data_IF_952719463001
#
_entry.id   IF_952719463001
#
_cell.length_a   1.000
_cell.length_b   1.000
_cell.length_c   1.000
_cell.angle_alpha   90.00
_cell.angle_beta   90.00
_cell.angle_gamma   90.00
#
_symmetry.space_group_name_H-M   'P 1'
#
loop_
_entity.id
_entity.type
_entity.pdbx_description
1 polymer ?
#
# COMPACT_ATOMS: atom_id res chain seq x y z
N UNK A 1 -21.74 64.66 -30.47
CA UNK A 1 -22.71 62.93 -30.84
C UNK A 1 -21.53 62.00 -31.24
N UNK A 2 -20.64 60.86 -30.83
CA UNK A 2 -20.66 60.16 -31.34
C UNK A 2 -20.98 59.19 -32.64
N UNK A 3 -20.06 59.42 -34.12
CA UNK A 3 -20.85 59.04 -34.61
C UNK A 3 -21.77 57.85 -34.72
N UNK A 4 -22.67 56.95 -35.21
CA UNK A 4 -22.70 55.48 -35.16
C UNK A 4 -21.88 54.69 -35.68
N UNK A 5 -20.96 54.70 -36.87
CA UNK A 5 -19.74 54.53 -37.28
C UNK A 5 -18.23 54.04 -36.13
N UNK A 6 -18.52 54.94 -34.97
CA UNK A 6 -17.50 54.89 -34.20
C UNK A 6 -17.49 54.09 -33.00
N UNK A 7 -19.16 54.14 -32.96
CA UNK A 7 -20.07 53.10 -31.64
C UNK A 7 -19.91 51.62 -32.35
N UNK A 8 -19.84 51.67 -33.53
CA UNK A 8 -19.81 50.47 -34.28
C UNK A 8 -18.54 49.50 -34.53
N UNK A 9 -17.21 50.33 -34.39
CA UNK A 9 -16.02 49.92 -34.80
C UNK A 9 -15.53 49.64 -32.85
N UNK A 10 -15.88 50.28 -32.20
CA UNK A 10 -15.76 50.39 -31.03
C UNK A 10 -16.07 48.59 -30.35
N UNK A 11 -17.39 48.31 -30.71
CA UNK A 11 -18.37 47.14 -30.41
C UNK A 11 -17.36 46.37 -30.91
N UNK A 12 -17.02 46.26 -32.59
CA UNK A 12 -16.21 45.14 -32.84
C UNK A 12 -14.85 44.99 -32.55
N UNK A 13 -14.16 46.34 -31.90
CA UNK A 13 -12.85 45.90 -31.16
C UNK A 13 -13.05 44.96 -29.50
N UNK A 14 -14.41 45.60 -29.34
CA UNK A 14 -14.23 44.87 -28.02
C UNK A 14 -14.48 43.86 -27.64
N UNK A 15 -15.54 43.45 -29.01
CA UNK A 15 -15.89 41.35 -29.38
C UNK A 15 -14.47 41.13 -29.17
N UNK A 16 -13.40 41.37 -30.60
CA UNK A 16 -12.61 40.99 -30.76
C UNK A 16 -11.34 40.53 -29.58
N UNK A 17 -11.48 41.84 -28.43
CA UNK A 17 -10.56 41.95 -27.15
C UNK A 17 -11.20 40.53 -26.53
N UNK A 18 -12.76 40.64 -26.12
CA UNK A 18 -13.38 39.36 -25.72
C UNK A 18 -13.04 37.79 -25.84
N UNK A 19 -13.06 38.10 -27.24
CA UNK A 19 -12.30 36.48 -27.98
C UNK A 19 -11.18 35.97 -27.38
N UNK A 20 -9.90 36.76 -27.82
CA UNK A 20 -8.66 36.74 -27.34
C UNK A 20 -8.81 36.31 -26.17
N UNK A 21 -9.20 37.09 -24.85
CA UNK A 21 -9.61 36.66 -23.71
C UNK A 21 -10.00 35.53 -22.84
N UNK A 22 -11.29 34.78 -24.02
CA UNK A 22 -11.63 33.66 -23.63
C UNK A 22 -10.55 32.16 -24.19
N UNK A 23 -9.67 32.69 -25.35
CA UNK A 23 -8.89 31.30 -25.96
C UNK A 23 -8.24 31.50 -24.90
N UNK A 24 -7.23 32.94 -24.18
CA UNK A 24 -6.82 32.39 -23.39
C UNK A 24 -6.73 31.71 -21.96
N UNK A 25 -7.78 32.03 -21.60
CA UNK A 25 -8.73 31.07 -20.43
C UNK A 25 -8.69 29.76 -20.71
N UNK A 26 -9.49 29.16 -21.99
CA UNK A 26 -9.34 28.44 -22.59
C UNK A 26 -8.14 27.42 -22.78
N UNK A 27 -6.74 27.97 -23.30
CA UNK A 27 -5.78 27.22 -23.81
C UNK A 27 -5.24 27.45 -21.98
N UNK A 28 -5.38 27.46 -20.98
CA UNK A 28 -4.71 28.01 -19.19
C UNK A 28 -5.02 26.38 -19.12
N UNK A 29 -6.96 26.21 -19.56
CA UNK A 29 -7.49 25.42 -19.06
C UNK A 29 -7.25 23.78 -19.73
N UNK A 30 -6.75 23.92 -20.78
CA UNK A 30 -6.42 22.49 -21.82
C UNK A 30 -5.09 22.69 -21.18
N UNK A 31 -3.92 23.43 -20.55
CA UNK A 31 -2.70 23.28 -19.91
C UNK A 31 -2.93 22.31 -18.59
N UNK A 32 -4.34 22.85 -17.93
CA UNK A 32 -4.60 22.31 -16.36
C UNK A 32 -4.91 20.75 -17.02
N UNK A 33 -5.41 20.86 -17.84
CA UNK A 33 -6.16 18.95 -18.49
C UNK A 33 -4.67 18.38 -18.67
N UNK A 34 -3.82 18.70 -19.05
CA UNK A 34 -2.69 17.84 -19.58
C UNK A 34 -1.77 17.84 -18.12
N UNK A 35 -1.45 18.76 -17.07
CA UNK A 35 -1.19 18.65 -16.00
C UNK A 35 -2.19 17.38 -14.75
N UNK A 36 -3.66 17.58 -14.84
CA UNK A 36 -4.26 15.92 -14.61
C UNK A 36 -3.70 14.79 -15.43
N UNK A 37 -3.79 14.80 -16.35
CA UNK A 37 -3.98 13.71 -17.07
C UNK A 37 -1.99 13.16 -17.24
N UNK A 38 -0.94 13.90 -17.06
CA UNK A 38 0.43 13.04 -16.66
C UNK A 38 0.39 13.11 -15.29
N UNK A 39 -0.54 13.69 -14.36
CA UNK A 39 -0.32 13.32 -12.91
C UNK A 39 -0.95 11.76 -12.64
N UNK A 40 -2.02 11.51 -13.24
CA UNK A 40 -2.50 10.32 -13.33
C UNK A 40 -3.50 10.61 -11.85
N UNK A 41 -3.81 11.82 -11.31
CA UNK A 41 -4.79 11.93 -10.20
C UNK A 41 -4.01 12.18 -8.69
N UNK A 42 -2.74 11.88 -9.03
CA UNK A 42 -1.93 11.85 -8.03
C UNK A 42 -1.67 13.18 -6.91
N UNK A 43 -2.78 13.40 -6.00
CA UNK A 43 -2.49 14.53 -5.32
C UNK A 43 -1.37 15.23 -5.50
N UNK A 44 -0.74 16.12 -5.88
CA UNK A 44 0.43 16.53 -5.86
C UNK A 44 0.12 17.90 -6.10
N UNK A 45 0.62 19.05 -5.24
CA UNK A 45 0.65 19.85 -4.79
C UNK A 45 2.11 21.01 -4.94
N UNK A 46 2.05 22.16 -5.80
CA UNK A 46 2.84 22.51 -6.12
C UNK A 46 1.83 23.94 -6.93
N UNK A 47 3.67 24.71 -6.82
CA UNK A 47 3.41 26.27 -7.10
C UNK A 47 4.20 26.66 -8.50
N UNK A 48 4.03 27.65 -9.38
CA UNK A 48 5.20 28.72 -10.36
C UNK A 48 6.06 29.00 -9.49
N UNK A 49 6.83 30.12 -10.29
CA UNK A 49 7.51 30.89 -9.72
C UNK A 49 6.92 31.96 -9.67
N UNK A 50 7.10 32.93 -8.33
CA UNK A 50 5.98 34.82 -8.26
C UNK A 50 6.30 35.61 -9.25
N UNK A 51 5.09 36.08 -10.07
CA UNK A 51 5.58 37.41 -10.52
C UNK A 51 4.93 38.26 -9.86
N UNK A 52 5.21 39.83 -10.07
CA UNK A 52 4.68 41.09 -9.67
C UNK A 52 3.50 41.40 -10.66
N UNK A 53 2.33 41.49 -10.29
CA UNK A 53 0.65 41.44 -10.63
C UNK A 53 0.45 43.20 -11.00
N UNK A 54 0.80 43.53 -9.68
CA UNK A 54 0.71 45.06 -9.74
C UNK A 54 1.24 45.71 -8.63
N UNK A 55 1.70 46.57 -8.69
CA UNK A 55 2.19 48.23 -7.71
C UNK A 55 1.59 49.19 -7.25
N UNK A 56 1.08 49.55 -6.26
CA UNK A 56 0.70 50.71 -5.85
C UNK A 56 1.63 51.66 -4.74
N UNK A 57 1.13 52.81 -5.17
CA UNK A 57 2.12 53.84 -4.33
C UNK A 57 1.28 55.20 -3.90
N UNK A 58 1.28 55.33 -2.19
CA UNK A 58 0.24 56.37 -1.55
C UNK A 58 1.67 57.43 -1.41
N UNK A 59 1.17 58.19 -2.13
CA UNK A 59 2.00 59.65 -2.00
C UNK A 59 1.65 60.41 -0.99
N UNK A 60 0.92 60.55 -0.56
CA UNK A 60 0.83 61.00 1.14
C UNK A 60 0.93 59.91 2.39
N UNK A 61 1.07 58.89 2.38
CA UNK A 61 1.55 58.67 3.59
C UNK A 61 2.80 57.68 3.17
N UNK A 62 3.44 57.96 2.23
CA UNK A 62 5.05 57.50 1.82
C UNK A 62 4.85 55.87 1.71
N UNK A 63 4.13 55.22 1.53
CA UNK A 63 4.03 53.80 1.55
C UNK A 63 3.81 53.02 0.35
N UNK A 64 4.32 52.66 -0.14
CA UNK A 64 4.47 51.99 -1.72
C UNK A 64 3.97 49.94 -1.22
N UNK A 65 3.61 49.33 -2.19
CA UNK A 65 3.23 47.89 -2.18
C UNK A 65 2.62 47.12 -3.61
N UNK A 66 2.01 45.93 -3.33
CA UNK A 66 2.00 45.60 -4.36
C UNK A 66 1.01 44.43 -4.47
N UNK A 67 1.13 43.25 -5.39
CA UNK A 67 0.67 42.43 -5.56
C UNK A 67 1.48 41.38 -6.32
N UNK A 68 1.90 40.34 -5.98
CA UNK A 68 2.51 39.32 -6.47
C UNK A 68 1.80 38.00 -6.48
N UNK A 69 1.26 37.39 -7.29
CA UNK A 69 1.24 36.08 -8.20
C UNK A 69 1.80 35.04 -8.59
N UNK A 70 1.04 33.86 -8.43
CA UNK A 70 1.71 32.70 -8.97
C UNK A 70 0.35 31.24 -9.66
N UNK A 71 0.55 30.75 -10.45
CA UNK A 71 -0.06 29.68 -10.39
C UNK A 71 -0.08 29.08 -9.32
N UNK A 72 -0.98 27.67 -9.16
CA UNK A 72 -0.82 26.64 -7.86
C UNK A 72 -1.84 25.76 -8.74
N UNK A 73 -1.06 24.56 -8.08
CA UNK A 73 -1.62 23.14 -8.90
C UNK A 73 -1.77 22.35 -7.28
N UNK A 74 -3.03 22.10 -7.24
CA UNK A 74 -2.77 21.09 -6.03
C UNK A 74 -3.50 19.43 -6.66
N UNK A 75 -3.25 18.87 -7.44
CA UNK A 75 -3.54 17.51 -8.21
C UNK A 75 -4.89 17.42 -9.17
N UNK A 76 -5.63 18.71 -8.19
CA UNK A 76 -7.35 18.46 -9.01
C UNK A 76 -7.35 19.76 -10.13
N UNK A 77 -7.10 20.58 -9.70
CA UNK A 77 -7.04 22.02 -10.70
C UNK A 77 -5.72 23.24 -10.57
N UNK A 78 -6.07 23.76 -11.45
CA UNK A 78 -5.03 25.19 -11.79
C UNK A 78 -5.49 26.02 -11.13
N UNK A 79 -5.38 27.31 -10.07
CA UNK A 79 -5.82 28.29 -9.50
C UNK A 79 -4.67 29.58 -9.73
N UNK A 80 -4.89 30.38 -9.40
CA UNK A 80 -3.88 31.70 -9.11
C UNK A 80 -4.47 31.79 -8.04
N UNK A 81 -3.21 32.01 -7.28
CA UNK A 81 -2.89 32.38 -5.79
C UNK A 81 -2.07 33.82 -6.16
N UNK A 82 -2.56 34.81 -4.59
CA UNK A 82 -2.12 36.38 -4.94
C UNK A 82 -1.73 36.83 -3.46
N UNK A 83 -0.73 37.38 -3.11
CA UNK A 83 -0.04 37.55 -2.00
C UNK A 83 0.09 39.53 -2.44
N UNK A 84 -0.75 40.51 -1.08
CA UNK A 84 -0.52 41.90 -1.36
C UNK A 84 0.56 41.91 -0.27
N UNK A 85 1.61 42.64 -0.51
CA UNK A 85 2.66 42.94 0.32
C UNK A 85 2.63 44.58 0.33
N UNK A 86 3.16 45.24 1.42
CA UNK A 86 3.35 46.91 1.52
C UNK A 86 4.57 47.04 2.34
N UNK A 87 5.46 48.24 2.48
CA UNK A 87 6.42 48.21 3.12
C UNK A 87 6.05 49.17 4.64
N UNK A 88 4.20 49.05 4.81
CA UNK A 88 3.67 48.91 6.38
C UNK A 88 3.96 48.16 6.90
N UNK A 89 4.29 46.94 6.80
CA UNK A 89 4.84 46.18 8.24
C UNK A 89 3.72 45.16 8.19
N UNK A 90 2.40 45.25 7.31
CA UNK A 90 1.19 44.64 7.87
C UNK A 90 1.29 42.95 7.07
N UNK A 91 0.25 41.99 7.59
CA UNK A 91 0.52 40.41 7.43
C UNK A 91 0.14 40.44 5.72
N UNK A 92 0.95 39.96 5.25
CA UNK A 92 0.77 39.69 3.64
C UNK A 92 -0.93 39.04 3.83
N UNK A 93 -1.71 39.51 2.90
CA UNK A 93 -3.12 38.79 2.91
C UNK A 93 -3.07 37.75 1.39
N UNK A 94 -3.43 36.44 2.04
CA UNK A 94 -3.77 35.27 0.72
C UNK A 94 -5.07 35.51 0.16
N UNK A 95 -5.08 35.75 -1.21
CA UNK A 95 -6.48 35.53 -1.83
C UNK A 95 -5.76 34.16 -3.04
N UNK A 96 -7.07 33.22 -3.45
CA UNK A 96 -6.69 32.38 -4.10
C UNK A 96 -8.29 32.19 -5.31
N UNK A 97 -7.88 32.18 -6.25
CA UNK A 97 -8.83 32.37 -7.63
C UNK A 97 -9.27 31.22 -8.52
N UNK A 98 -10.09 31.15 -9.24
CA UNK A 98 -10.33 30.15 -10.28
C UNK A 98 -9.79 30.94 -11.62
N UNK A 99 -9.30 30.13 -12.28
CA UNK A 99 -8.96 31.21 -13.72
C UNK A 99 -9.39 31.95 -14.48
N UNK A 100 -11.01 31.74 -14.44
CA UNK A 100 -12.38 32.42 -15.27
C UNK A 100 -12.37 33.84 -14.27
N UNK A 101 -12.11 34.00 -12.64
CA UNK A 101 -12.15 35.28 -12.14
C UNK A 101 -11.45 36.31 -11.87
N UNK A 102 -9.52 35.71 -12.40
CA UNK A 102 -8.89 36.32 -12.31
C UNK A 102 -8.91 37.41 -13.09
N UNK A 103 -8.04 39.03 -13.35
CA UNK A 103 -7.93 39.88 -13.96
C UNK A 103 -7.46 39.60 -15.50
N UNK A 104 -7.67 39.46 -16.64
CA UNK A 104 -6.96 39.10 -17.67
C UNK A 104 -5.35 39.41 -18.08
N UNK A 105 -4.91 41.07 -17.21
CA UNK A 105 -3.97 41.36 -17.12
C UNK A 105 -2.75 40.48 -16.64
N UNK A 106 -3.39 39.83 -15.06
CA UNK A 106 -2.71 38.53 -14.72
C UNK A 106 -2.51 37.57 -15.17
N UNK A 107 -3.69 37.08 -16.24
CA UNK A 107 -3.53 36.32 -16.22
C UNK A 107 -2.30 35.72 -17.92
N UNK A 108 -1.88 36.88 -18.62
CA UNK A 108 -0.84 37.29 -19.56
C UNK A 108 0.32 37.05 -18.99
N UNK A 109 0.38 37.69 -17.88
CA UNK A 109 1.62 37.83 -16.81
C UNK A 109 1.98 36.22 -16.56
N UNK A 110 1.23 35.51 -15.92
CA UNK A 110 1.36 34.36 -15.63
C UNK A 110 1.13 32.80 -16.67
N UNK A 111 0.54 33.61 -17.56
CA UNK A 111 0.85 32.32 -18.90
C UNK A 111 1.97 32.47 -19.67
N UNK A 112 3.23 33.47 -19.42
CA UNK A 112 4.50 33.27 -19.40
C UNK A 112 4.91 32.26 -19.79
N UNK A 113 5.76 31.57 -20.78
CA UNK A 113 7.01 30.18 -20.53
C UNK A 113 7.22 29.79 -19.61
N UNK A 114 8.08 30.51 -18.79
CA UNK A 114 8.84 30.17 -18.15
C UNK A 114 7.94 29.90 -16.71
N UNK A 115 6.94 30.56 -16.26
CA UNK A 115 6.42 30.06 -15.28
C UNK A 115 5.48 29.01 -15.40
N UNK A 116 4.98 28.88 -16.76
CA UNK A 116 4.63 27.38 -16.79
C UNK A 116 5.48 26.27 -16.67
N UNK A 117 6.45 26.82 -17.44
CA UNK A 117 7.45 25.48 -16.88
C UNK A 117 7.74 25.63 -15.55
N UNK A 118 8.06 26.66 -14.81
CA UNK A 118 8.21 26.37 -13.32
C UNK A 118 7.71 25.45 -12.34
N UNK A 119 6.42 25.68 -12.88
CA UNK A 119 5.18 24.96 -12.35
C UNK A 119 5.81 23.71 -12.70
N UNK A 120 5.57 23.03 -13.98
CA UNK A 120 5.68 21.88 -14.15
C UNK A 120 7.36 21.19 -13.36
N UNK A 121 8.08 21.76 -13.53
CA UNK A 121 9.50 21.48 -12.77
C UNK A 121 9.02 21.42 -11.07
N UNK A 122 8.50 22.28 -10.31
CA UNK A 122 8.32 22.01 -9.30
C UNK A 122 7.00 20.68 -8.74
N UNK A 123 6.22 20.85 -9.59
CA UNK A 123 5.28 19.54 -9.59
C UNK A 123 6.58 18.15 -9.78
N UNK A 124 7.77 18.06 -10.65
CA UNK A 124 8.13 16.63 -10.82
C UNK A 124 9.00 16.61 -9.86
N UNK A 125 9.63 17.67 -9.09
CA UNK A 125 10.32 17.61 -8.53
C UNK A 125 9.79 17.35 -6.45
N UNK A 126 8.40 17.75 -6.63
CA UNK A 126 7.05 17.22 -5.45
C UNK A 126 7.33 15.52 -5.95
N UNK A 127 6.62 15.01 -7.22
CA UNK A 127 6.66 13.83 -7.42
C UNK A 127 7.79 12.68 -7.06
N UNK A 128 8.89 13.04 -7.42
CA UNK A 128 10.19 12.66 -6.97
C UNK A 128 10.35 12.98 -5.49
N UNK A 129 10.01 13.54 -4.54
CA UNK A 129 10.29 13.66 -3.25
C UNK A 129 9.44 13.00 -2.61
N UNK A 130 7.91 12.94 -2.87
CA UNK A 130 7.02 11.66 -2.70
C UNK A 130 7.44 10.16 -3.17
N UNK A 131 7.78 10.16 -4.03
CA UNK A 131 8.21 8.86 -4.38
C UNK A 131 9.36 8.68 -3.74
N UNK A 132 10.63 8.53 -3.57
CA UNK A 132 11.16 8.58 -2.27
C UNK A 132 10.77 8.56 -1.13
N UNK A 133 10.13 9.29 -0.32
CA UNK A 133 9.82 9.00 0.64
C UNK A 133 8.70 7.78 1.14
N UNK A 134 7.89 7.53 -0.23
CA UNK A 134 7.58 6.38 0.26
C UNK A 134 8.40 4.83 -0.33
N UNK A 135 9.26 4.75 -1.38
CA UNK A 135 9.86 3.94 -1.85
C UNK A 135 10.64 3.55 -0.23
N UNK A 136 11.55 4.64 0.42
CA UNK A 136 12.16 4.63 1.91
C UNK A 136 11.01 3.69 2.79
N UNK A 137 10.25 4.56 3.00
CA UNK A 137 8.77 3.86 4.32
C UNK A 137 8.70 2.41 3.58
N UNK A 138 8.30 2.35 1.92
CA UNK A 138 8.19 -0.10 2.04
C UNK A 138 9.66 -0.39 1.80
N UNK A 139 10.59 0.10 1.94
CA UNK A 139 12.08 -0.52 1.89
C UNK A 139 12.29 -0.66 4.11
N UNK A 140 11.73 -0.01 4.54
CA UNK A 140 11.46 -0.13 6.23
C UNK A 140 10.43 -1.28 6.27
N UNK A 141 9.02 -1.23 6.21
CA UNK A 141 8.44 -1.94 6.23
C UNK A 141 8.84 -3.46 5.63
N UNK A 142 9.34 -3.64 4.83
CA UNK A 142 10.15 -4.98 3.99
C UNK A 142 10.67 -5.20 4.78
N UNK A 143 11.97 -4.79 5.65
CA UNK A 143 12.91 -4.82 6.76
C UNK A 143 11.98 -5.27 7.57
N UNK A 144 11.09 -4.68 8.20
CA UNK A 144 10.62 -4.89 9.37
C UNK A 144 9.49 -6.06 9.46
N UNK A 145 9.32 -6.48 8.43
CA UNK A 145 8.23 -7.79 8.21
C UNK A 145 9.09 -8.71 7.95
N UNK A 146 10.56 -8.70 7.42
CA UNK A 146 11.25 -9.73 7.33
C UNK A 146 12.11 -10.21 8.78
N UNK A 147 12.41 -8.99 9.33
CA UNK A 147 12.85 -9.17 10.73
C UNK A 147 11.68 -9.80 11.87
N UNK A 148 10.46 -9.98 11.55
CA UNK A 148 9.71 -10.41 12.69
C UNK A 148 9.44 -12.09 12.09
N UNK A 149 9.37 -12.57 10.56
CA UNK A 149 9.35 -13.46 9.88
C UNK A 149 10.65 -14.06 10.47
N UNK A 150 11.59 -13.88 10.65
CA UNK A 150 13.60 -14.40 10.58
C UNK A 150 12.83 -14.58 12.45
N UNK A 151 12.39 -14.14 13.05
CA UNK A 151 12.06 -14.04 14.24
C UNK A 151 11.47 -15.46 14.66
N UNK A 152 9.93 -15.66 14.03
CA UNK A 152 9.19 -16.94 13.83
C UNK A 152 9.85 -17.89 13.53
N UNK A 153 10.80 -17.83 11.93
CA UNK A 153 11.71 -19.20 11.70
C UNK A 153 12.46 -19.40 12.88
N UNK A 154 13.06 -18.70 13.49
CA UNK A 154 14.40 -19.41 14.67
C UNK A 154 13.97 -19.90 15.71
N UNK A 155 12.42 -19.13 16.63
CA UNK A 155 11.47 -19.96 17.14
C UNK A 155 11.60 -21.13 16.58
N UNK A 156 11.30 -21.42 15.29
CA UNK A 156 10.31 -22.95 14.52
C UNK A 156 11.90 -23.75 14.53
N UNK A 157 13.00 -23.39 14.01
CA UNK A 157 14.58 -24.13 14.25
C UNK A 157 14.73 -24.45 15.24
N UNK A 158 14.99 -23.41 16.75
CA UNK A 158 15.22 -23.95 17.70
C UNK A 158 14.32 -25.11 18.30
N UNK A 159 12.66 -25.15 18.01
CA UNK A 159 12.04 -26.33 18.50
C UNK A 159 11.67 -27.34 17.24
N UNK A 160 12.80 -27.43 16.59
CA UNK A 160 12.91 -28.71 15.28
C UNK A 160 14.13 -29.16 15.77
N UNK A 161 14.95 -28.67 16.94
CA UNK A 161 16.53 -28.52 16.87
C UNK A 161 17.29 -30.39 16.84
N UNK A 162 15.83 -31.52 17.87
CA UNK A 162 15.69 -32.58 18.13
C UNK A 162 15.23 -33.48 16.84
N UNK A 163 14.48 -32.81 16.14
CA UNK A 163 14.11 -33.75 15.08
C UNK A 163 14.39 -33.14 13.76
N UNK A 164 15.97 -33.43 13.25
CA UNK A 164 16.49 -32.75 12.06
C UNK A 164 15.61 -33.28 11.10
N UNK A 165 14.96 -34.36 10.64
CA UNK A 165 13.75 -34.81 9.52
C UNK A 165 12.76 -34.35 9.66
N UNK A 166 11.79 -33.54 10.58
CA UNK A 166 11.18 -32.73 10.42
C UNK A 166 11.62 -31.51 10.58
N UNK A 167 12.72 -30.81 10.77
CA UNK A 167 12.85 -29.41 10.39
C UNK A 167 13.35 -29.36 9.17
N UNK A 168 14.06 -30.50 8.56
CA UNK A 168 14.49 -30.55 6.77
C UNK A 168 12.89 -30.06 6.00
N UNK A 169 12.27 -30.94 6.51
CA UNK A 169 10.94 -31.09 5.94
C UNK A 169 9.90 -29.83 5.78
N UNK A 170 9.93 -29.26 6.95
CA UNK A 170 9.50 -27.76 6.59
C UNK A 170 10.47 -26.97 6.35
N UNK A 171 11.21 -26.84 6.45
CA UNK A 171 12.67 -25.83 5.39
C UNK A 171 12.38 -26.03 3.85
N UNK A 172 11.86 -27.13 3.39
CA UNK A 172 11.61 -27.56 1.79
C UNK A 172 10.18 -26.89 1.91
N UNK A 173 9.06 -26.88 2.36
CA UNK A 173 8.10 -26.13 2.19
C UNK A 173 7.94 -24.78 2.24
N UNK A 174 9.27 -23.97 3.18
CA UNK A 174 9.25 -22.50 3.23
C UNK A 174 9.89 -21.87 1.84
N UNK A 175 11.15 -22.82 1.62
CA UNK A 175 12.18 -22.75 0.24
C UNK A 175 11.18 -22.43 -0.99
N UNK A 176 9.80 -22.90 -0.43
CA UNK A 176 8.76 -22.74 -1.91
C UNK A 176 7.55 -21.79 -1.90
N UNK A 177 7.85 -21.26 -0.91
CA UNK A 177 6.59 -19.94 -0.51
C UNK A 177 6.31 -18.71 -1.75
N UNK A 178 7.67 -18.52 -2.07
CA UNK A 178 8.04 -17.39 -3.08
C UNK A 178 7.97 -17.75 -4.19
N UNK A 179 8.59 -18.98 -5.21
CA UNK A 179 9.17 -19.29 -6.23
C UNK A 179 7.58 -20.51 -6.49
N UNK A 180 6.94 -20.97 -5.56
CA UNK A 180 5.69 -22.23 -6.08
C UNK A 180 4.96 -21.99 -4.58
N UNK A 181 3.88 -21.37 -4.64
CA UNK A 181 2.45 -21.05 -3.38
C UNK A 181 2.38 -22.22 -3.20
N UNK A 182 1.89 -22.73 -4.45
CA UNK A 182 0.93 -24.01 -4.18
C UNK A 182 1.91 -25.18 -3.91
N UNK A 183 2.78 -25.71 -4.07
CA UNK A 183 3.41 -26.52 -4.06
C UNK A 183 4.29 -26.39 -2.23
N UNK A 184 4.46 -25.16 -2.47
CA UNK A 184 4.07 -24.33 -0.75
C UNK A 184 3.56 -25.60 0.02
N UNK A 185 2.25 -25.37 0.15
CA UNK A 185 0.89 -25.55 0.56
C UNK A 185 1.21 -27.41 0.90
N UNK A 186 0.99 -27.47 0.05
CA UNK A 186 0.95 -28.92 -0.48
C UNK A 186 2.20 -29.67 0.75
N UNK A 187 3.19 -29.28 0.45
CA UNK A 187 4.59 -29.84 1.48
C UNK A 187 4.41 -29.28 2.89
N UNK A 188 3.90 -28.10 3.36
CA UNK A 188 3.28 -27.76 4.06
C UNK A 188 2.31 -28.40 4.91
N UNK A 189 1.17 -29.23 3.97
CA UNK A 189 0.14 -30.12 4.82
C UNK A 189 1.22 -31.55 4.89
N UNK A 190 1.84 -32.06 3.86
CA UNK A 190 2.59 -32.81 3.66
C UNK A 190 3.64 -33.16 5.41
N UNK A 191 4.16 -31.99 5.65
CA UNK A 191 5.05 -31.58 7.31
C UNK A 191 3.93 -32.05 8.17
N UNK A 192 2.79 -31.50 8.29
CA UNK A 192 2.28 -32.26 9.16
C UNK A 192 1.41 -33.20 8.78
N UNK A 193 1.27 -34.25 8.43
CA UNK A 193 1.48 -35.29 8.50
C UNK A 193 2.34 -36.32 8.78
N UNK A 194 3.17 -35.57 9.05
CA UNK A 194 4.54 -36.32 9.10
C UNK A 194 4.89 -36.11 10.19
N UNK A 195 4.56 -35.35 11.20
CA UNK A 195 4.71 -34.38 12.56
C UNK A 195 3.58 -35.31 13.32
N UNK A 196 2.43 -35.17 12.72
CA UNK A 196 1.39 -35.44 13.43
C UNK A 196 1.90 -37.54 13.58
N UNK A 197 1.89 -37.95 12.70
CA UNK A 197 2.27 -39.88 12.53
C UNK A 197 3.52 -39.65 13.37
N UNK A 198 4.59 -38.98 13.45
CA UNK A 198 5.78 -39.62 14.22
C UNK A 198 5.13 -38.73 16.21
N UNK A 199 4.28 -37.96 16.34
CA UNK A 199 3.73 -37.92 17.67
C UNK A 199 3.31 -39.48 18.05
N UNK A 200 1.99 -39.63 16.74
CA UNK A 200 1.59 -40.78 17.30
C UNK A 200 2.32 -42.11 17.90
N UNK A 201 3.00 -42.12 16.86
CA UNK A 201 4.30 -43.14 16.81
C UNK A 201 5.05 -43.35 18.47
N UNK A 202 5.61 -41.96 18.72
CA UNK A 202 6.38 -41.75 20.02
C UNK A 202 5.21 -42.12 21.02
N UNK A 203 3.89 -41.74 21.15
CA UNK A 203 3.03 -42.39 22.15
C UNK A 203 2.61 -43.76 22.10
N UNK A 204 3.14 -44.42 21.23
CA UNK A 204 2.81 -46.07 21.43
C UNK A 204 1.13 -46.13 20.86
N UNK A 205 1.18 -45.21 20.10
CA UNK A 205 -0.30 -45.58 19.02
C UNK A 205 -0.02 -46.68 18.02
N UNK A 206 -0.82 -47.35 17.20
CA UNK A 206 -0.67 -47.91 15.96
C UNK A 206 -2.38 -47.60 15.07
N UNK A 207 -1.88 -48.03 13.73
CA UNK A 207 -3.23 -48.12 12.88
C UNK A 207 -3.63 -46.40 12.59
N UNK A 208 -2.23 -45.77 12.67
CA UNK A 208 -2.36 -44.30 11.93
C UNK A 208 -1.94 -43.96 10.90
N UNK A 209 -1.28 -44.86 9.58
CA UNK A 209 -0.39 -44.73 8.88
C UNK A 209 -1.07 -44.41 7.64
N UNK A 210 -2.36 -44.66 7.63
CA UNK A 210 -3.52 -44.68 6.41
C UNK A 210 -4.74 -43.37 6.92
N UNK A 211 -3.89 -42.62 8.17
CA UNK A 211 -4.98 -41.82 8.54
C UNK A 211 -4.95 -40.67 7.47
N UNK A 212 -6.65 -39.68 7.45
CA UNK A 212 -6.15 -38.39 6.85
C UNK A 212 -5.37 -37.28 7.82
N UNK A 213 -5.05 -36.31 7.83
CA UNK A 213 -4.65 -35.06 8.50
C UNK A 213 -5.13 -35.01 9.55
N UNK A 214 -6.99 -34.70 9.45
CA UNK A 214 -8.08 -34.06 10.36
C UNK A 214 -8.33 -35.41 11.12
N UNK A 215 -7.82 -37.12 10.89
CA UNK A 215 -8.15 -37.85 11.83
C UNK A 215 -6.78 -37.91 12.72
N UNK A 216 -5.64 -37.88 11.92
CA UNK A 216 -4.30 -38.48 12.81
C UNK A 216 -4.27 -37.06 13.73
N UNK A 217 -4.74 -35.62 13.78
CA UNK A 217 -4.77 -34.45 14.33
C UNK A 217 -5.30 -35.14 15.48
N UNK A 218 -7.04 -35.29 15.51
CA UNK A 218 -8.44 -35.85 16.03
C UNK A 218 -7.44 -36.68 17.17
N UNK A 219 -6.83 -37.82 17.05
CA UNK A 219 -6.17 -39.18 17.52
C UNK A 219 -5.31 -38.28 18.56
N UNK A 220 -4.25 -37.51 18.04
CA UNK A 220 -3.23 -36.98 18.66
C UNK A 220 -3.88 -35.96 19.72
N UNK A 221 -4.78 -35.09 19.55
CA UNK A 221 -5.18 -34.66 20.75
C UNK A 221 -6.08 -35.25 21.68
N UNK A 222 -6.56 -36.55 20.86
CA UNK A 222 -7.12 -37.58 22.16
C UNK A 222 -6.09 -37.61 23.35
N UNK A 223 -4.67 -38.45 22.55
CA UNK A 223 -3.73 -38.86 23.69
C UNK A 223 -3.47 -37.62 24.40
N UNK A 224 -3.36 -36.54 23.56
CA UNK A 224 -2.72 -35.05 24.83
C UNK A 224 -3.70 -35.00 25.80
N UNK A 225 -5.14 -34.39 25.60
CA UNK A 225 -5.99 -34.61 26.68
C UNK A 225 -6.05 -35.89 28.01
N UNK A 226 -5.78 -37.17 27.03
CA UNK A 226 -5.74 -38.20 28.19
C UNK A 226 -4.56 -38.51 29.29
N UNK A 227 -3.82 -37.66 28.59
CA UNK A 227 -2.62 -37.47 29.80
C UNK A 227 -2.76 -36.23 30.89
N UNK A 228 -3.67 -35.55 30.42
CA UNK A 228 -3.75 -34.49 31.98
C UNK A 228 -2.87 -33.38 31.83
N UNK A 229 -1.67 -33.52 30.71
CA UNK A 229 -1.31 -32.24 31.05
C UNK A 229 -1.23 -31.21 30.43
N UNK A 230 -2.02 -31.14 30.08
CA UNK A 230 -2.97 -29.74 28.76
C UNK A 230 -4.28 -28.92 29.28
N UNK A 231 -3.96 -27.44 30.02
CA UNK A 231 -4.96 -26.98 30.68
C UNK A 231 -6.25 -26.98 29.50
N UNK A 232 -7.51 -26.61 30.14
CA UNK A 232 -8.95 -26.65 29.46
C UNK A 232 -8.33 -25.43 28.45
N UNK A 233 -8.16 -24.62 28.48
CA UNK A 233 -8.13 -23.31 27.93
C UNK A 233 -6.42 -23.41 26.34
N UNK A 234 -5.40 -24.10 26.56
CA UNK A 234 -4.94 -24.86 25.59
C UNK A 234 -5.30 -26.01 25.05
N UNK A 235 -6.10 -26.89 25.66
CA UNK A 235 -7.16 -27.81 25.08
C UNK A 235 -7.72 -26.98 23.66
N UNK A 236 -8.89 -26.03 24.00
CA UNK A 236 -9.64 -25.27 23.02
C UNK A 236 -8.59 -24.80 22.24
N UNK A 237 -7.64 -24.28 22.09
CA UNK A 237 -6.77 -23.73 21.14
C UNK A 237 -6.13 -24.67 20.42
N UNK A 238 -5.69 -25.76 21.02
CA UNK A 238 -5.43 -27.38 20.12
C UNK A 238 -6.47 -27.96 19.50
N UNK A 239 -7.73 -27.80 19.52
CA UNK A 239 -9.06 -27.97 18.89
C UNK A 239 -9.20 -26.97 17.60
N UNK A 240 -9.02 -25.43 17.86
CA UNK A 240 -8.56 -24.60 16.73
C UNK A 240 -7.54 -24.83 15.88
N UNK A 241 -6.68 -25.75 16.57
CA UNK A 241 -5.76 -25.97 15.09
C UNK A 241 -5.66 -26.79 14.52
N UNK A 242 -6.42 -27.89 15.07
CA UNK A 242 -7.13 -29.10 14.34
C UNK A 242 -8.15 -28.23 13.11
N UNK A 243 -9.03 -27.29 13.23
CA UNK A 243 -9.55 -26.22 12.39
C UNK A 243 -8.82 -25.86 11.42
N UNK A 244 -7.58 -25.54 11.76
CA UNK A 244 -6.38 -24.66 10.63
C UNK A 244 -6.22 -25.87 9.93
N UNK A 245 -5.66 -27.13 10.46
CA UNK A 245 -5.25 -27.96 9.68
C UNK A 245 -5.81 -28.87 8.19
N UNK A 246 -7.31 -28.97 8.92
CA UNK A 246 -8.38 -29.01 8.16
C UNK A 246 -8.34 -28.00 7.01
N UNK A 247 -8.59 -27.17 7.24
CA UNK A 247 -8.76 -25.71 6.47
C UNK A 247 -7.59 -25.58 5.67
N UNK A 248 -5.68 -25.83 5.84
CA UNK A 248 -4.73 -26.12 5.09
C UNK A 248 -5.34 -27.54 3.92
N UNK A 249 -5.94 -28.53 5.00
CA UNK A 249 -5.82 -29.40 3.68
C UNK A 249 -6.71 -29.18 2.82
N UNK A 250 -7.84 -28.84 3.28
CA UNK A 250 -8.64 -27.93 2.41
C UNK A 250 -8.31 -27.12 1.09
N UNK A 251 -7.54 -26.48 1.95
CA UNK A 251 -6.51 -25.15 0.26
C UNK A 251 -5.59 -26.20 -0.30
N UNK A 252 -4.99 -27.10 -0.10
CA UNK A 252 -4.08 -28.20 -0.60
C UNK A 252 -5.29 -29.09 -2.01
N UNK A 253 -6.47 -29.28 -1.13
CA UNK A 253 -7.44 -30.27 -2.14
C UNK A 253 -7.85 -29.78 -3.09
N UNK A 254 -7.94 -28.02 -3.27
CA UNK A 254 -8.37 -26.81 -4.20
C UNK A 254 -7.46 -26.76 -5.15
N UNK A 255 -6.64 -26.49 -4.98
CA UNK A 255 -5.46 -26.80 -5.59
C UNK A 255 -4.63 -27.88 -6.06
N UNK A 256 -4.90 -29.04 -5.99
CA UNK A 256 -4.40 -29.88 -6.16
C UNK A 256 -5.13 -30.46 -7.49
N UNK A 257 -4.35 -30.65 -8.44
CA UNK A 257 -5.11 -31.23 -9.94
C UNK A 257 -5.93 -32.07 -10.09
N UNK A 258 -5.96 -33.28 -8.86
CA UNK A 258 -6.57 -34.35 -9.37
C UNK A 258 -8.52 -34.31 -9.72
N UNK A 259 -8.78 -33.18 -9.70
CA UNK A 259 -10.21 -33.01 -10.63
C UNK A 259 -9.72 -31.69 -11.33
N UNK A 260 -9.91 -31.97 -12.86
CA UNK A 260 -8.57 -31.19 -13.88
C UNK A 260 -9.79 -29.39 -13.35
N UNK A 261 -8.59 -28.27 -14.03
CA UNK A 261 -8.94 -27.35 -13.34
C UNK A 261 -9.78 -26.82 -13.76
N UNK A 262 -11.08 -26.57 -12.76
CA UNK A 262 -12.48 -26.19 -12.88
C UNK A 262 -12.37 -24.54 -12.88
N UNK A 263 -13.26 -24.35 -14.13
CA UNK A 263 -13.39 -22.91 -14.64
C UNK A 263 -13.48 -21.76 -13.62
N UNK A 264 -12.70 -21.12 -12.98
CA UNK A 264 -12.47 -20.39 -11.70
C UNK A 264 -11.51 -20.60 -10.85
N UNK A 265 -10.35 -21.38 -11.25
CA UNK A 265 -9.16 -21.59 -10.38
C UNK A 265 -8.15 -20.49 -10.10
N UNK A 266 -8.37 -20.01 -8.79
CA UNK A 266 -7.14 -18.85 -8.61
C UNK A 266 -6.36 -19.17 -8.04
N UNK A 267 -4.84 -19.43 -8.03
CA UNK A 267 -3.91 -19.58 -7.49
C UNK A 267 -4.19 -19.20 -6.35
N UNK A 268 -3.16 -19.98 -5.12
CA UNK A 268 -2.84 -19.37 -3.70
C UNK A 268 -1.88 -17.91 -3.92
N UNK A 269 -1.74 -16.85 -3.40
CA UNK A 269 -1.07 -16.00 -3.21
C UNK A 269 0.07 -16.59 -2.02
N UNK A 270 1.49 -15.72 -2.36
CA UNK A 270 2.64 -15.80 -1.80
C UNK A 270 2.19 -16.12 -0.21
N UNK A 271 1.36 -14.80 0.53
CA UNK A 271 0.79 -14.33 1.31
C UNK A 271 0.00 -15.26 2.30
N UNK A 272 -0.68 -16.35 1.37
CA UNK A 272 -1.59 -17.19 2.25
C UNK A 272 -0.35 -18.55 1.80
N UNK A 273 0.18 -18.64 1.71
CA UNK A 273 1.26 -19.91 1.10
C UNK A 273 2.70 -19.75 2.70
N UNK A 274 2.73 -18.37 3.20
CA UNK A 274 3.52 -18.27 3.95
C UNK A 274 2.87 -18.06 5.28
N UNK A 275 1.52 -17.72 5.54
CA UNK A 275 0.74 -18.26 6.39
C UNK A 275 0.24 -19.46 6.73
N UNK A 276 0.54 -20.80 5.86
CA UNK A 276 0.04 -21.65 6.00
C UNK A 276 1.47 -22.97 6.38
N UNK A 277 2.33 -22.18 5.72
CA UNK A 277 3.73 -22.59 6.17
C UNK A 277 4.18 -22.46 7.63
N UNK A 278 3.89 -21.00 7.86
CA UNK A 278 3.85 -20.63 9.52
C UNK A 278 3.27 -21.33 10.26
N UNK A 279 1.48 -21.52 10.06
CA UNK A 279 0.77 -21.79 11.00
C UNK A 279 1.55 -23.36 10.82
N UNK A 280 1.36 -24.53 10.10
CA UNK A 280 2.26 -25.81 9.88
C UNK A 280 3.37 -26.18 10.76
N UNK A 281 4.28 -25.03 10.66
CA UNK A 281 5.14 -24.71 11.73
C UNK A 281 4.98 -25.34 13.00
N UNK A 282 4.75 -24.14 13.16
CA UNK A 282 4.09 -23.53 14.93
C UNK A 282 3.26 -24.76 15.64
N UNK A 283 1.81 -24.98 14.41
CA UNK A 283 1.23 -26.19 15.33
C UNK A 283 1.97 -27.42 15.45
N UNK A 284 2.99 -28.05 14.41
CA UNK A 284 3.85 -28.73 14.50
C UNK A 284 5.10 -28.79 15.95
N UNK A 285 5.90 -28.09 15.83
CA UNK A 285 6.34 -27.66 17.05
C UNK A 285 5.81 -27.58 18.43
N UNK A 286 4.53 -27.10 18.52
CA UNK A 286 3.53 -27.17 19.44
C UNK A 286 3.54 -28.79 20.40
N UNK A 287 2.68 -29.06 18.92
CA UNK A 287 2.24 -30.31 19.51
C UNK A 287 3.38 -31.67 20.09
N UNK A 288 4.96 -31.45 18.83
CA UNK A 288 6.08 -32.03 19.23
C UNK A 288 6.21 -31.80 20.76
N UNK A 289 6.36 -30.61 21.27
CA UNK A 289 6.59 -30.78 22.53
C UNK A 289 5.31 -30.85 23.30
N UNK A 290 4.65 -30.75 23.24
CA UNK A 290 3.07 -31.21 24.40
C UNK A 290 3.50 -32.89 24.38
N UNK A 291 3.82 -33.67 22.88
CA UNK A 291 4.07 -35.05 22.98
C UNK A 291 5.34 -35.40 24.29
N UNK A 292 6.43 -34.19 24.20
CA UNK A 292 7.61 -35.03 24.71
C UNK A 292 7.26 -34.82 26.30
N UNK A 293 6.77 -33.74 26.56
CA UNK A 293 6.35 -33.78 28.30
C UNK A 293 5.53 -35.25 28.52
N UNK A 294 4.63 -35.77 28.05
CA UNK A 294 3.55 -37.02 28.16
C UNK A 294 4.67 -37.95 28.00
N UNK A 295 5.89 -37.97 27.31
CA UNK A 295 6.45 -39.37 27.59
C UNK A 295 7.68 -38.89 28.81
N UNK A 296 8.69 -37.59 29.20
CA UNK A 296 9.16 -37.41 30.52
C UNK A 296 8.34 -37.41 31.73
N UNK A 297 7.31 -37.49 31.76
CA UNK A 297 6.14 -37.49 32.79
C UNK A 297 5.60 -39.02 33.26
N UNK A 298 5.92 -39.80 32.10
CA UNK A 298 5.79 -41.64 31.87
C UNK A 298 7.18 -42.05 32.83
N UNK A 299 8.61 -41.38 32.76
CA UNK A 299 9.25 -41.65 33.07
C UNK A 299 9.66 -41.62 34.73
#
# INVERSE_FOLDING_TARGET
MASDNGLAGLAALSAKVRSERRILVERLKAFEKKLLEAAEGIGCYAYSKSVTLSTWDHEESGFSGGKAGWLAFDGEKLTVRTESYSDSGQESKYDEQDLDRVPPGWLIQLSAPRILDSLVVNISKTLEEEHTLFATANEWLTKFVAVEKALIDGDLEENFEQHPNLLESWQKARKTVESDPEDSITRSCSHLETVLKACLKQLGDTGYETLSVDKLNSRVMRKLRDAGIVDGGALQALTGLGTIFHGIATIRNSSSTAHGRIGGYFPPGIDVAQFINHLAGCGSAFVLRQTAKILEGKG
#
